data_IF_692665146151
#
_entry.id   IF_692665146151
#
_cell.length_a   1.000
_cell.length_b   1.000
_cell.length_c   1.000
_cell.angle_alpha   90.00
_cell.angle_beta   90.00
_cell.angle_gamma   90.00
#
_symmetry.space_group_name_H-M   'P 1'
#
loop_
_entity.id
_entity.type
_entity.pdbx_description
1 polymer ?
#
# COMPACT_ATOMS: atom_id res chain seq x y z
N UNK A 1 -17.30 -1.29 2.36
CA UNK A 1 -16.58 -0.58 2.62
C UNK A 1 -14.98 -1.59 3.05
N UNK A 2 -13.73 -1.74 2.96
CA UNK A 2 -12.84 -2.34 2.81
C UNK A 2 -11.75 -1.31 2.99
N UNK A 3 -10.82 -2.43 3.72
CA UNK A 3 -9.30 -2.19 4.16
C UNK A 3 -8.19 -2.93 3.36
N UNK A 4 -7.85 -1.75 2.26
CA UNK A 4 -6.58 -2.02 1.57
C UNK A 4 -5.35 -2.47 2.14
N UNK A 5 -4.45 -3.55 2.46
CA UNK A 5 -3.52 -3.90 3.02
C UNK A 5 -2.13 -4.13 1.91
N UNK A 6 -0.93 -4.00 2.51
CA UNK A 6 0.30 -3.61 1.64
C UNK A 6 1.35 -4.47 2.65
N UNK A 7 2.43 -4.62 1.62
CA UNK A 7 3.63 -5.62 2.17
C UNK A 7 4.54 -5.90 1.31
N UNK A 8 5.61 -5.57 1.22
CA UNK A 8 7.00 -6.70 0.56
C UNK A 8 7.79 -5.11 0.61
N UNK A 9 7.95 -4.62 -0.34
CA UNK A 9 9.39 -4.16 -0.80
C UNK A 9 8.76 -2.61 -0.84
N UNK A 10 9.38 -1.38 0.11
CA UNK A 10 8.66 -0.18 0.14
C UNK A 10 10.35 0.91 0.11
N UNK A 11 10.93 0.32 -0.70
CA UNK A 11 11.72 1.54 -1.00
C UNK A 11 11.49 2.67 -1.67
N UNK A 12 10.80 2.74 -2.76
CA UNK A 12 9.65 3.63 -3.82
C UNK A 12 9.04 3.98 -2.75
N UNK A 13 8.11 3.93 -1.77
CA UNK A 13 7.15 3.94 -0.93
C UNK A 13 5.39 3.03 -2.11
N UNK A 14 5.94 2.65 -2.77
CA UNK A 14 4.63 1.90 -3.58
C UNK A 14 3.79 0.81 -2.70
N UNK A 15 3.89 0.56 -1.57
CA UNK A 15 3.17 0.16 -0.61
C UNK A 15 1.97 1.08 -0.08
N UNK A 16 2.38 2.56 -0.10
CA UNK A 16 1.46 3.56 0.17
C UNK A 16 1.13 3.70 1.70
N UNK A 17 2.39 2.99 2.51
CA UNK A 17 2.31 3.42 3.87
C UNK A 17 3.46 4.89 4.33
N UNK A 18 2.78 5.58 5.11
CA UNK A 18 3.48 7.09 5.21
C UNK A 18 4.44 7.42 6.07
N UNK A 19 4.84 6.37 6.67
CA UNK A 19 5.70 5.97 7.89
C UNK A 19 6.43 5.29 7.66
N UNK A 20 7.21 5.19 6.13
CA UNK A 20 8.29 4.05 6.53
C UNK A 20 9.02 4.21 5.49
N UNK A 21 9.42 5.84 5.58
CA UNK A 21 11.02 6.22 4.66
C UNK A 21 11.84 5.37 4.61
N UNK A 22 12.18 4.58 6.32
CA UNK A 22 13.76 3.78 6.40
C UNK A 22 13.19 1.79 6.53
N UNK A 23 12.54 1.67 6.09
CA UNK A 23 11.73 0.18 5.90
C UNK A 23 11.91 0.04 4.64
N UNK A 24 12.76 -0.73 4.35
CA UNK A 24 13.34 -1.12 2.96
C UNK A 24 11.92 -2.46 2.61
N UNK A 25 11.38 -3.35 3.72
CA UNK A 25 10.67 -4.45 3.36
C UNK A 25 9.63 -4.72 4.33
N UNK A 26 8.69 -4.70 4.28
CA UNK A 26 7.52 -4.31 4.97
C UNK A 26 7.20 -6.28 5.08
N UNK A 27 7.99 -6.92 6.20
CA UNK A 27 7.52 -8.27 6.36
C UNK A 27 5.82 -8.87 6.55
N UNK A 28 5.24 -8.20 7.00
CA UNK A 28 3.81 -8.38 7.63
C UNK A 28 2.61 -7.47 6.78
N UNK A 29 1.96 -7.84 6.32
CA UNK A 29 0.82 -7.13 6.11
C UNK A 29 0.25 -6.14 6.66
N UNK A 30 0.17 -4.78 6.68
CA UNK A 30 -0.13 -3.15 7.30
C UNK A 30 -1.01 -2.46 6.28
N UNK A 31 -2.32 -2.31 6.79
CA UNK A 31 -3.32 -1.65 6.63
C UNK A 31 -3.00 -0.09 6.24
N UNK A 32 -3.10 0.19 4.75
CA UNK A 32 -3.22 1.51 4.49
C UNK A 32 -4.07 2.62 5.06
N UNK A 33 -3.53 3.65 5.56
CA UNK A 33 -4.37 4.59 6.05
C UNK A 33 -5.27 5.37 5.13
N UNK A 34 -6.33 5.61 5.96
CA UNK A 34 -7.48 5.86 4.83
C UNK A 34 -8.40 5.23 4.28
N UNK A 35 -7.22 3.68 3.61
CA UNK A 35 -8.51 2.80 3.43
C UNK A 35 -10.03 2.97 3.17
N UNK A 36 -10.15 2.60 4.42
CA UNK A 36 -11.77 2.10 5.07
C UNK A 36 -12.39 2.82 4.56
N UNK A 37 -12.21 4.08 4.51
CA UNK A 37 -13.23 5.49 3.76
C UNK A 37 -13.45 5.40 2.30
N UNK A 38 -12.72 4.50 1.60
CA UNK A 38 -12.78 4.19 0.33
C UNK A 38 -13.74 3.18 -0.47
N UNK A 39 -14.15 3.04 -1.48
CA UNK A 39 -14.74 1.93 -1.91
C UNK A 39 -13.09 1.44 -3.39
N UNK A 40 -12.67 0.34 -2.91
CA UNK A 40 -11.56 0.28 -4.22
C UNK A 40 -12.12 -0.87 -5.42
N UNK A 41 -12.20 -0.90 -6.19
CA UNK A 41 -13.08 -1.46 -7.64
C UNK A 41 -11.75 -2.12 -7.97
N UNK A 42 -10.27 -2.10 -8.28
CA UNK A 42 -8.64 -2.48 -8.66
C UNK A 42 -7.65 -2.02 -7.90
N UNK A 43 -6.38 -3.12 -8.13
CA UNK A 43 -5.02 -2.67 -7.69
C UNK A 43 -4.14 -3.10 -8.88
N UNK A 44 -3.13 -2.04 -9.37
CA UNK A 44 -2.13 -2.95 -10.04
C UNK A 44 -0.70 -2.52 -9.40
N UNK A 45 0.13 -3.14 -9.79
CA UNK A 45 1.56 -3.42 -8.97
C UNK A 45 2.74 -3.37 -10.08
N UNK A 46 3.26 -2.24 -10.44
CA UNK A 46 4.29 -2.38 -11.02
C UNK A 46 5.78 -3.21 -10.23
N UNK A 47 6.78 -2.60 -10.75
CA UNK A 47 8.06 -3.22 -9.76
C UNK A 47 8.68 -2.21 -8.69
N UNK A 48 8.12 -0.84 -9.37
CA UNK A 48 8.23 0.51 -8.11
C UNK A 48 6.99 1.27 -7.91
N UNK A 49 5.99 0.65 -7.73
CA UNK A 49 4.65 1.54 -7.79
C UNK A 49 2.89 1.08 -7.70
N UNK A 50 1.95 1.61 -6.96
CA UNK A 50 1.16 0.92 -6.86
C UNK A 50 -0.06 1.80 -7.64
N UNK A 51 -0.67 1.26 -7.99
CA UNK A 51 -2.40 2.39 -8.42
C UNK A 51 -3.41 1.64 -7.56
N UNK A 52 -4.54 2.02 -7.16
CA UNK A 52 -5.49 1.76 -6.31
C UNK A 52 -6.68 2.70 -7.42
N UNK A 53 -7.60 2.05 -7.69
CA UNK A 53 -8.97 2.79 -8.57
C UNK A 53 -9.93 2.88 -7.52
N UNK A 54 -10.58 3.88 -6.87
CA UNK A 54 -11.81 3.77 -6.19
C UNK A 54 -12.72 4.41 -6.66
#
# INVERSE_FOLDING_TARGET
LGALVSWGASEFGQLGLKDMIEVVDVIQPRVVRGSQELHFVRVACGAAHTLALT
#
